data_IF_087889680822
#
_entry.id   IF_087889680822
#
_cell.length_a   1.000
_cell.length_b   1.000
_cell.length_c   1.000
_cell.angle_alpha   90.00
_cell.angle_beta   90.00
_cell.angle_gamma   90.00
#
_symmetry.space_group_name_H-M   'P 1'
#
loop_
_entity.id
_entity.type
_entity.pdbx_description
1 polymer ?
#
# COMPACT_ATOMS: atom_id res chain seq x y z
N UNK A 1 4.60 2.11 0.16
CA UNK A 1 4.79 1.70 -0.91
C UNK A 1 5.51 0.43 -1.65
N UNK A 2 7.22 0.38 -0.92
CA UNK A 2 7.88 -0.96 -1.37
C UNK A 2 7.33 -2.40 -1.64
N UNK A 3 6.48 -2.45 -0.56
CA UNK A 3 5.34 -3.92 -0.48
C UNK A 3 4.42 -3.91 -1.14
N UNK A 4 3.68 -2.61 -1.85
CA UNK A 4 2.80 -3.01 -3.17
C UNK A 4 3.95 -3.39 -4.28
N UNK A 5 4.84 -2.58 -4.64
CA UNK A 5 5.55 -2.60 -5.94
C UNK A 5 6.70 -4.26 -5.37
N UNK A 6 6.71 -4.24 -4.68
CA UNK A 6 7.39 -6.10 -4.78
C UNK A 6 5.96 -6.65 -4.93
N UNK A 7 4.89 -6.81 -4.37
CA UNK A 7 3.89 -7.76 -4.68
C UNK A 7 3.53 -7.62 -6.46
N UNK A 8 3.48 -6.31 -7.01
CA UNK A 8 3.09 -6.07 -8.35
C UNK A 8 3.89 -6.09 -9.54
N UNK A 9 5.43 -5.74 -8.92
CA UNK A 9 6.45 -5.15 -9.92
C UNK A 9 6.16 -3.59 -10.46
N UNK A 10 4.72 -3.04 -9.88
CA UNK A 10 4.53 -1.90 -10.09
C UNK A 10 4.40 -0.23 -9.23
N UNK A 11 4.19 0.77 -9.33
CA UNK A 11 4.19 1.73 -8.70
C UNK A 11 1.98 1.75 -7.96
N UNK A 12 2.46 2.14 -6.74
CA UNK A 12 0.58 2.08 -6.29
C UNK A 12 0.32 2.97 -6.63
N UNK A 13 0.77 4.57 -7.18
CA UNK A 13 0.86 5.56 -7.59
C UNK A 13 1.28 6.44 -8.96
N UNK A 14 0.82 6.53 -9.60
CA UNK A 14 1.73 7.40 -10.70
C UNK A 14 0.81 8.45 -11.49
N UNK A 15 1.50 9.25 -12.10
CA UNK A 15 0.76 10.86 -12.76
C UNK A 15 1.57 11.20 -13.76
N UNK A 16 1.21 11.99 -15.19
CA UNK A 16 1.93 12.85 -16.19
C UNK A 16 2.40 13.94 -15.60
N UNK A 17 2.41 14.59 -14.46
CA UNK A 17 3.10 15.28 -13.89
C UNK A 17 3.39 15.33 -12.42
N UNK A 18 4.62 16.28 -11.99
CA UNK A 18 4.59 15.97 -10.36
C UNK A 18 3.56 16.18 -9.84
N UNK A 19 2.29 17.19 -9.81
CA UNK A 19 1.22 17.74 -9.54
C UNK A 19 0.27 16.76 -9.37
N UNK A 20 -0.12 15.45 -10.46
CA UNK A 20 -0.39 14.86 -10.91
C UNK A 20 0.16 13.51 -9.69
N UNK A 21 1.16 13.32 -10.13
CA UNK A 21 1.46 12.46 -9.13
C UNK A 21 0.90 12.49 -7.06
N UNK A 22 1.40 13.92 -6.77
CA UNK A 22 1.22 14.20 -5.85
C UNK A 22 -0.98 14.52 -5.30
N UNK A 23 -1.33 14.53 -6.51
CA UNK A 23 -2.50 14.31 -5.95
C UNK A 23 -3.07 12.94 -5.62
N UNK A 24 -2.83 12.13 -6.44
CA UNK A 24 -2.54 10.73 -6.98
C UNK A 24 -2.64 10.09 -5.26
N UNK A 25 -1.64 10.73 -4.83
CA UNK A 25 -0.68 10.34 -3.46
C UNK A 25 -1.55 10.49 -2.66
N UNK A 26 -2.38 11.95 -2.76
CA UNK A 26 -3.09 12.27 -1.20
C UNK A 26 -4.67 11.65 -1.40
N UNK A 27 -4.84 11.20 -2.98
CA UNK A 27 -6.67 11.09 -3.10
C UNK A 27 -6.76 9.98 -3.28
N UNK A 28 -6.07 8.81 -4.42
CA UNK A 28 -5.85 7.79 -5.12
C UNK A 28 -5.64 6.53 -4.26
N UNK A 29 -6.69 5.34 -4.25
CA UNK A 29 -6.56 4.35 -4.04
C UNK A 29 -6.02 3.30 -4.75
N UNK A 30 -4.72 2.89 -3.69
CA UNK A 30 -4.05 1.66 -4.37
C UNK A 30 -4.26 0.19 -4.69
N UNK A 31 -4.70 -0.25 -5.92
CA UNK A 31 -6.06 -1.74 -5.97
C UNK A 31 -4.70 -2.81 -6.66
N UNK A 32 -4.68 -3.56 -5.65
CA UNK A 32 -3.65 -4.93 -5.19
C UNK A 32 -5.12 -6.41 -6.36
N UNK A 33 -4.21 -6.91 -7.35
CA UNK A 33 -4.89 -7.99 -8.37
C UNK A 33 -5.20 -9.10 -7.73
N UNK A 34 -6.28 -10.06 -7.76
CA UNK A 34 -6.61 -11.45 -7.40
C UNK A 34 -5.56 -12.10 -7.22
N UNK A 35 -4.37 -12.36 -7.43
CA UNK A 35 -3.12 -12.70 -7.78
C UNK A 35 -2.50 -12.78 -6.87
N UNK A 36 -2.41 -11.64 -5.73
CA UNK A 36 -1.75 -11.29 -4.48
C UNK A 36 -2.87 -11.96 -3.75
N UNK A 37 -2.33 -12.75 -2.42
CA UNK A 37 -2.85 -13.48 -1.38
C UNK A 37 -3.87 -12.34 -0.60
N UNK A 38 -4.99 -13.03 -0.25
CA UNK A 38 -5.72 -11.87 0.59
C UNK A 38 -5.55 -11.01 1.62
N UNK A 39 -4.60 -11.94 2.72
CA UNK A 39 -3.76 -11.05 3.83
C UNK A 39 -2.94 -10.37 3.25
N UNK A 40 -2.46 -10.89 2.30
CA UNK A 40 -0.88 -9.90 1.89
C UNK A 40 -1.50 -8.46 1.21
N UNK A 41 -2.82 -8.68 0.93
CA UNK A 41 -3.82 -7.82 0.25
C UNK A 41 -4.00 -6.51 1.21
N UNK A 42 -4.40 -7.40 2.25
CA UNK A 42 -5.31 -6.40 3.48
C UNK A 42 -4.03 -5.48 4.26
N UNK A 43 -2.77 -6.35 4.37
CA UNK A 43 -1.46 -5.74 4.74
C UNK A 43 -1.27 -4.29 3.83
N UNK A 44 -0.86 -4.53 2.47
CA UNK A 44 -0.63 -3.30 1.83
C UNK A 44 -1.82 -2.51 1.90
N UNK A 45 -2.68 -2.73 1.75
CA UNK A 45 -4.01 -1.86 1.43
C UNK A 45 -3.82 -0.68 2.74
N UNK A 46 -3.42 -1.16 4.40
CA UNK A 46 -3.31 -0.76 5.34
C UNK A 46 -2.87 0.33 5.32
N UNK A 47 -1.44 -0.56 5.15
CA UNK A 47 0.07 0.48 4.99
C UNK A 47 -0.48 2.00 4.59
N UNK A 48 -1.24 1.84 3.21
CA UNK A 48 -1.04 2.71 1.82
C UNK A 48 -2.26 2.96 2.35
N UNK A 49 -3.20 3.63 2.93
CA UNK A 49 -4.00 4.41 3.67
C UNK A 49 -4.00 5.90 3.64
N UNK A 50 -5.04 6.30 3.48
CA UNK A 50 -4.89 8.31 3.27
C UNK A 50 -4.93 8.81 4.41
N UNK A 51 -5.85 7.99 5.81
CA UNK A 51 -6.05 8.49 6.55
C UNK A 51 -4.78 7.17 7.55
N UNK A 52 -4.07 8.34 8.39
CA UNK A 52 -2.79 7.71 8.88
C UNK A 52 -3.82 6.97 10.11
N UNK A 53 -4.51 7.56 10.97
CA UNK A 53 -5.18 6.36 12.09
C UNK A 53 -5.70 4.96 11.54
N UNK A 54 -5.93 5.03 10.51
CA UNK A 54 -6.42 3.66 9.56
C UNK A 54 -4.95 3.10 9.14
N UNK A 55 -3.90 3.42 9.41
CA UNK A 55 -2.23 2.43 9.40
C UNK A 55 -1.82 1.70 10.29
N UNK A 56 -0.70 0.90 10.45
CA UNK A 56 -0.01 0.96 11.56
C UNK A 56 0.58 2.32 11.83
N UNK A 57 0.66 1.95 13.41
CA UNK A 57 0.56 3.04 14.59
C UNK A 57 2.23 3.11 14.36
N UNK A 58 3.45 1.99 13.87
CA UNK A 58 4.57 2.07 13.71
C UNK A 58 5.04 0.71 12.52
N UNK A 59 6.50 0.31 12.37
CA UNK A 59 6.83 -0.28 11.81
C UNK A 59 7.23 -1.70 12.42
N UNK A 60 6.94 -2.04 13.83
CA UNK A 60 7.11 -3.17 14.23
C UNK A 60 5.92 -3.74 14.34
N UNK A 61 4.35 -3.22 14.36
CA UNK A 61 3.44 -3.86 14.35
C UNK A 61 3.23 -3.96 12.70
N UNK A 62 3.39 -2.72 12.04
CA UNK A 62 3.34 -3.85 10.55
C UNK A 62 4.03 -4.77 10.29
N UNK A 63 5.06 -5.34 10.66
CA UNK A 63 6.20 -6.21 10.42
C UNK A 63 5.58 -7.52 10.93
N UNK A 64 5.26 -7.13 11.92
CA UNK A 64 4.45 -8.33 12.53
C UNK A 64 3.10 -8.71 11.87
N UNK A 65 2.23 -7.76 11.24
CA UNK A 65 0.97 -7.92 10.42
C UNK A 65 1.23 -8.98 9.09
N UNK A 66 2.59 -8.43 8.73
CA UNK A 66 3.21 -9.33 7.52
C UNK A 66 4.08 -10.75 7.76
N UNK A 67 4.39 -10.28 8.72
CA UNK A 67 4.93 -12.06 8.95
C UNK A 67 4.25 -12.63 9.10
N UNK A 68 2.25 -12.10 10.16
CA UNK A 68 1.23 -13.78 9.91
C UNK A 68 0.36 -13.64 8.68
N UNK A 69 0.73 -13.00 7.73
CA UNK A 69 0.13 -12.61 6.29
C UNK A 69 1.06 -13.50 5.58
N UNK A 70 2.25 -14.06 6.18
CA UNK A 70 2.96 -15.08 4.68
C UNK A 70 2.30 -16.72 5.14
#
# INVERSE_FOLDING_TARGET
MILYQALTGELPFEGESLAGLLYAIGHSEARLGWSVPAPLRHVCTKALSKDLALRYADAAEFADALRAAR
#
